data_IF_859095274061
#
_entry.id   IF_859095274061
#
_cell.length_a   1.000
_cell.length_b   1.000
_cell.length_c   1.000
_cell.angle_alpha   90.00
_cell.angle_beta   90.00
_cell.angle_gamma   90.00
#
_symmetry.space_group_name_H-M   'P 1'
#
loop_
_entity.id
_entity.type
_entity.pdbx_description
1 polymer ?
#
# COMPACT_ATOMS: atom_id res chain seq x y z
N UNK A 1 -28.87 18.47 -28.97
CA UNK A 1 -28.36 17.34 -27.38
C UNK A 1 -28.88 16.25 -27.55
N UNK A 2 -27.95 15.50 -28.26
CA UNK A 2 -28.28 13.64 -28.55
C UNK A 2 -28.40 12.96 -27.16
N UNK A 3 -28.29 13.44 -25.84
CA UNK A 3 -28.37 12.80 -24.77
C UNK A 3 -30.05 13.18 -23.92
N UNK A 4 -31.17 12.24 -23.32
CA UNK A 4 -31.99 12.68 -22.73
C UNK A 4 -31.50 12.88 -21.26
N UNK A 5 -32.01 13.64 -20.01
CA UNK A 5 -31.60 14.09 -18.58
C UNK A 5 -31.66 12.95 -17.90
N UNK A 6 -31.14 12.21 -18.00
CA UNK A 6 -31.56 11.32 -16.94
C UNK A 6 -31.51 11.96 -15.54
N UNK A 7 -32.67 10.96 -14.53
CA UNK A 7 -32.85 11.67 -12.78
C UNK A 7 -31.15 11.24 -12.54
N UNK A 8 -31.43 11.46 -10.90
CA UNK A 8 -30.12 11.55 -10.08
C UNK A 8 -30.36 10.51 -10.09
N UNK A 9 -28.90 9.61 -10.68
CA UNK A 9 -28.31 8.50 -10.43
C UNK A 9 -28.03 8.11 -8.78
N UNK A 10 -28.20 6.92 -7.95
CA UNK A 10 -27.43 6.52 -6.96
C UNK A 10 -26.26 6.30 -7.21
N UNK A 11 -24.88 6.78 -6.58
CA UNK A 11 -23.62 6.62 -7.20
C UNK A 11 -22.59 6.34 -5.93
N UNK A 12 -23.36 6.18 -4.57
CA UNK A 12 -22.79 5.53 -3.42
C UNK A 12 -21.86 4.11 -3.66
N UNK A 13 -20.86 4.33 -3.41
CA UNK A 13 -19.95 2.97 -3.22
C UNK A 13 -20.31 2.57 -1.86
N UNK A 14 -21.21 1.69 -1.60
CA UNK A 14 -20.99 0.36 -0.58
C UNK A 14 -19.78 0.37 0.26
N UNK A 15 -19.40 0.61 1.65
CA UNK A 15 -18.43 -0.02 2.57
C UNK A 15 -18.13 -1.68 2.36
N UNK A 16 -17.28 -1.99 1.93
CA UNK A 16 -16.87 -3.58 2.23
C UNK A 16 -17.18 -4.11 3.09
N UNK A 17 -17.92 -5.09 3.92
CA UNK A 17 -17.76 -5.18 4.94
C UNK A 17 -16.57 -6.59 5.28
N UNK A 18 -15.92 -6.31 6.86
CA UNK A 18 -14.68 -6.94 7.16
C UNK A 18 -15.64 -8.47 6.78
N UNK A 19 -14.51 -9.06 6.22
CA UNK A 19 -14.46 -10.48 5.68
C UNK A 19 -14.43 -11.62 7.25
N UNK A 20 -15.19 -12.43 7.61
CA UNK A 20 -15.35 -13.34 9.04
C UNK A 20 -14.19 -13.92 9.25
N UNK A 21 -13.18 -14.71 8.16
CA UNK A 21 -12.20 -14.96 8.21
C UNK A 21 -11.30 -14.77 6.84
N UNK A 22 -10.08 -14.54 6.72
CA UNK A 22 -9.23 -14.44 5.80
C UNK A 22 -9.66 -15.50 4.45
N UNK A 23 -9.76 -14.53 3.58
CA UNK A 23 -10.40 -15.18 1.84
C UNK A 23 -8.91 -15.87 1.34
N UNK A 24 -9.18 -17.40 1.08
CA UNK A 24 -7.93 -17.61 0.15
C UNK A 24 -8.40 -18.01 -1.21
N UNK A 25 -7.37 -17.65 -2.06
CA UNK A 25 -7.98 -17.35 -3.31
C UNK A 25 -7.05 -17.69 -4.51
N UNK A 26 -7.18 -18.93 -5.04
CA UNK A 26 -6.00 -19.06 -6.46
C UNK A 26 -6.30 -18.87 -7.31
N UNK A 27 -5.39 -18.27 -8.37
CA UNK A 27 -6.03 -18.07 -9.92
C UNK A 27 -4.68 -18.53 -10.66
N UNK A 28 -4.99 -19.01 -11.74
CA UNK A 28 -4.26 -19.36 -12.62
C UNK A 28 -3.87 -18.26 -13.97
N UNK A 29 -2.46 -18.01 -14.23
CA UNK A 29 -2.15 -17.18 -15.28
C UNK A 29 -1.84 -17.86 -16.45
N UNK A 30 -1.83 -17.82 -17.91
CA UNK A 30 -1.74 -18.11 -19.17
C UNK A 30 -0.04 -18.38 -19.12
N UNK A 31 0.98 -18.72 -19.27
CA UNK A 31 2.70 -19.07 -19.20
C UNK A 31 2.51 -19.63 -21.12
N UNK A 32 4.03 -19.42 -21.75
CA UNK A 32 4.39 -19.89 -22.82
C UNK A 32 4.61 -20.98 -23.11
N UNK A 33 3.96 -21.54 -24.36
CA UNK A 33 3.84 -23.05 -23.96
C UNK A 33 4.98 -23.55 -23.73
N UNK A 34 6.26 -23.27 -24.22
CA UNK A 34 7.54 -23.70 -23.98
C UNK A 34 8.53 -23.15 -22.52
N UNK A 35 7.36 -22.08 -22.15
CA UNK A 35 8.42 -21.74 -20.60
C UNK A 35 8.23 -22.68 -19.89
N UNK A 36 9.70 -22.59 -19.01
CA UNK A 36 9.48 -23.53 -17.76
C UNK A 36 8.64 -22.85 -16.44
N UNK A 37 7.81 -23.43 -16.02
CA UNK A 37 7.01 -22.81 -14.59
C UNK A 37 7.54 -23.03 -13.57
N UNK A 38 8.93 -23.20 -13.68
CA UNK A 38 9.59 -23.47 -12.27
C UNK A 38 9.84 -21.70 -11.41
N UNK A 39 9.24 -21.44 -10.62
CA UNK A 39 9.71 -20.03 -10.08
C UNK A 39 8.76 -19.01 -10.82
N UNK A 40 7.71 -19.29 -11.43
CA UNK A 40 6.41 -18.73 -11.69
C UNK A 40 5.22 -18.53 -10.59
N UNK A 41 5.49 -18.53 -9.66
CA UNK A 41 4.09 -18.17 -8.73
C UNK A 41 4.38 -16.96 -8.15
N UNK A 42 3.32 -16.35 -7.82
CA UNK A 42 3.35 -15.14 -7.14
C UNK A 42 1.98 -15.49 -5.68
N UNK A 43 2.84 -15.39 -4.48
CA UNK A 43 2.14 -14.97 -3.21
C UNK A 43 1.92 -13.59 -2.79
N UNK A 44 0.53 -13.22 -2.89
CA UNK A 44 0.35 -12.23 -2.08
C UNK A 44 -0.28 -11.86 -0.78
N UNK A 45 -0.33 -11.07 0.22
CA UNK A 45 -0.93 -10.93 1.35
C UNK A 45 -1.61 -9.47 1.12
N UNK A 46 -2.84 -9.57 0.89
CA UNK A 46 -3.46 -8.21 1.25
C UNK A 46 -4.56 -7.95 1.88
N UNK A 47 -4.93 -6.90 2.79
CA UNK A 47 -4.99 -6.46 3.78
C UNK A 47 -5.75 -5.23 3.77
N UNK A 48 -7.42 -5.37 4.12
CA UNK A 48 -7.89 -3.29 3.92
C UNK A 48 -7.73 -2.98 5.04
N UNK A 49 -7.45 -1.46 4.93
CA UNK A 49 -6.93 -0.87 5.69
C UNK A 49 -7.66 0.33 6.22
N UNK A 50 -9.13 -0.02 6.56
CA UNK A 50 -10.28 0.94 7.17
C UNK A 50 -10.36 1.88 5.56
N UNK A 51 -10.49 3.57 5.87
CA UNK A 51 -10.72 4.40 4.80
C UNK A 51 -9.86 5.81 4.70
N UNK A 52 -10.06 5.65 3.45
CA UNK A 52 -9.01 6.92 2.82
C UNK A 52 -9.23 8.12 3.61
N UNK A 53 -10.21 7.98 3.82
CA UNK A 53 -10.69 9.87 4.54
C UNK A 53 -9.80 9.66 5.86
N UNK A 54 -9.25 9.01 6.33
CA UNK A 54 -8.46 8.60 7.38
C UNK A 54 -6.50 8.86 6.57
N UNK A 55 -6.53 10.34 6.77
CA UNK A 55 -5.05 10.47 6.38
C UNK A 55 -4.15 10.39 7.18
N UNK A 56 -4.41 10.44 8.31
CA UNK A 56 -3.09 10.15 9.38
C UNK A 56 -2.71 8.27 9.50
N UNK A 57 -3.48 7.51 9.30
CA UNK A 57 -3.08 6.04 9.23
C UNK A 57 -2.95 5.55 7.53
N UNK A 58 -3.52 6.58 6.84
CA UNK A 58 -2.98 6.24 5.25
C UNK A 58 -1.67 6.85 5.31
N UNK A 59 -1.27 7.72 5.66
CA UNK A 59 0.25 8.34 5.91
C UNK A 59 1.21 7.29 6.74
N UNK A 60 0.39 7.02 8.14
CA UNK A 60 1.26 5.68 8.78
C UNK A 60 1.40 4.60 8.12
N UNK A 61 0.45 4.41 7.03
CA UNK A 61 0.54 2.72 6.79
C UNK A 61 1.79 2.98 5.52
N UNK A 62 1.63 3.93 4.65
CA UNK A 62 2.58 4.39 3.75
C UNK A 62 3.87 4.19 4.20
N UNK A 63 4.08 4.93 5.35
CA UNK A 63 5.44 5.32 6.10
C UNK A 63 6.53 3.78 6.32
N UNK A 64 5.34 2.96 7.53
CA UNK A 64 5.37 1.67 7.57
C UNK A 64 5.72 0.61 6.23
N UNK A 65 5.27 0.74 5.51
CA UNK A 65 5.46 0.14 4.46
C UNK A 65 6.87 0.21 3.28
N UNK A 66 7.19 1.86 3.42
CA UNK A 66 8.44 2.23 3.11
C UNK A 66 9.86 1.22 3.90
N UNK A 67 9.31 1.36 5.22
CA UNK A 67 10.29 1.09 6.20
C UNK A 67 10.24 -0.57 6.24
N UNK A 68 9.39 -1.20 6.05
CA UNK A 68 9.56 -2.71 6.29
C UNK A 68 9.92 -3.60 4.69
N UNK A 69 9.80 -2.81 3.50
CA UNK A 69 9.68 -3.37 2.40
C UNK A 69 10.57 -2.69 1.26
N UNK A 70 10.76 -1.55 0.91
CA UNK A 70 11.24 -0.72 0.11
C UNK A 70 12.27 -0.87 0.19
N UNK A 71 13.21 -0.90 1.46
CA UNK A 71 14.39 -1.12 1.17
C UNK A 71 14.91 -2.35 1.53
N UNK A 72 16.36 -2.71 1.01
CA UNK A 72 17.02 -3.96 0.83
C UNK A 72 17.25 -4.36 2.70
N UNK A 73 17.59 -3.23 3.14
CA UNK A 73 18.09 -3.47 4.59
C UNK A 73 16.80 -3.55 5.33
N UNK A 74 15.52 -3.25 4.93
CA UNK A 74 14.04 -3.36 5.51
C UNK A 74 14.43 -4.65 6.06
N UNK A 75 13.75 -5.00 7.67
CA UNK A 75 13.10 -6.14 8.29
C UNK A 75 12.41 -7.05 7.28
N UNK A 76 10.98 -6.60 7.24
CA UNK A 76 10.35 -7.88 6.48
C UNK A 76 10.73 -7.99 5.22
N UNK A 77 10.98 -7.17 4.08
CA UNK A 77 11.54 -8.47 3.19
C UNK A 77 13.39 -8.99 3.34
N UNK A 78 14.20 -8.39 4.16
CA UNK A 78 14.87 -9.31 4.10
C UNK A 78 14.79 -10.46 4.83
N UNK A 79 13.92 -10.79 5.82
CA UNK A 79 13.25 -11.99 6.38
C UNK A 79 12.55 -12.78 5.29
N UNK A 80 11.94 -12.21 4.47
CA UNK A 80 11.41 -12.90 3.25
C UNK A 80 12.35 -13.51 2.33
N UNK A 81 13.12 -12.50 2.09
CA UNK A 81 14.37 -13.32 0.97
C UNK A 81 15.22 -14.30 1.59
N UNK A 82 15.28 -13.90 3.13
CA UNK A 82 16.70 -14.89 3.82
C UNK A 82 16.04 -16.32 3.73
N UNK A 83 14.49 -16.57 3.71
CA UNK A 83 13.32 -17.75 3.73
C UNK A 83 13.10 -18.14 2.49
N UNK A 84 13.75 -17.62 1.53
CA UNK A 84 13.91 -18.16 0.03
C UNK A 84 12.27 -17.94 -0.29
N UNK A 85 11.36 -17.79 -0.11
CA UNK A 85 10.00 -17.66 -0.30
C UNK A 85 9.45 -16.98 -1.76
N UNK A 86 10.44 -16.10 -2.13
CA UNK A 86 10.35 -15.56 -3.47
C UNK A 86 11.58 -14.96 -3.87
N UNK A 87 12.22 -14.45 -5.81
CA UNK A 87 13.19 -13.81 -5.73
C UNK A 87 13.06 -12.67 -5.64
N UNK A 88 11.51 -11.52 -5.96
CA UNK A 88 11.27 -10.47 -5.51
C UNK A 88 10.14 -10.38 -4.70
N UNK A 89 10.71 -9.18 -3.39
CA UNK A 89 9.94 -8.92 -2.66
C UNK A 89 9.49 -7.36 -2.47
N UNK A 90 7.73 -7.33 -3.00
CA UNK A 90 7.27 -6.24 -2.60
C UNK A 90 6.20 -5.67 -2.33
N UNK A 91 6.13 -4.46 -1.31
CA UNK A 91 5.47 -4.15 -0.78
C UNK A 91 4.14 -2.91 -1.96
N UNK A 92 3.24 -2.65 -1.29
CA UNK A 92 1.99 -1.92 -1.92
C UNK A 92 1.58 -1.16 -0.62
N UNK A 93 1.36 0.33 -1.29
CA UNK A 93 -0.57 0.56 -0.34
C UNK A 93 -0.87 1.75 -1.21
N UNK A 94 -2.47 1.26 -1.51
CA UNK A 94 -3.11 1.93 -2.74
C UNK A 94 -3.89 2.90 -1.53
N UNK A 95 -3.87 4.16 -1.56
CA UNK A 95 -4.74 5.00 -0.54
C UNK A 95 -5.70 5.69 -1.33
N UNK A 96 -5.59 5.49 -3.61
CA UNK A 96 -6.60 5.68 -3.96
C UNK A 96 -7.73 5.25 -4.05
N UNK A 97 -8.49 4.12 -3.07
CA UNK A 97 -9.46 3.84 -3.26
C UNK A 97 -10.09 4.31 -1.92
N UNK A 98 -11.99 3.58 -1.68
CA UNK A 98 -12.55 4.40 -0.93
C UNK A 98 -11.69 3.67 -0.03
N UNK A 99 -11.48 2.26 0.75
CA UNK A 99 -11.00 1.26 1.40
C UNK A 99 -9.31 1.20 0.82
N UNK A 100 -8.56 1.80 1.53
CA UNK A 100 -7.13 1.10 1.17
C UNK A 100 -6.37 -0.12 1.23
N UNK A 101 -5.47 -0.75 0.59
CA UNK A 101 -5.35 -1.86 0.65
C UNK A 101 -3.62 -1.81 0.73
N UNK A 102 -3.27 -2.75 2.17
CA UNK A 102 -2.12 -2.78 2.27
C UNK A 102 -1.92 -4.40 1.52
N UNK A 103 -0.49 -4.47 0.44
CA UNK A 103 -0.39 -5.56 -0.08
C UNK A 103 1.28 -6.06 0.17
N UNK A 104 1.27 -7.83 0.24
CA UNK A 104 2.97 -7.66 0.30
C UNK A 104 3.10 -9.29 -0.33
N UNK A 105 3.93 -8.76 -1.78
CA UNK A 105 4.26 -9.77 -2.66
C UNK A 105 5.02 -10.33 -2.72
N UNK A 106 5.58 -11.89 -2.54
CA UNK A 106 6.37 -12.32 -3.33
C UNK A 106 6.03 -12.89 -4.18
N UNK A 107 7.41 -12.83 -5.73
CA UNK A 107 7.35 -13.15 -6.90
C UNK A 107 8.55 -13.99 -6.88
N UNK A 108 8.56 -14.86 -8.33
CA UNK A 108 9.27 -15.58 -8.81
C UNK A 108 9.27 -16.64 -7.69
N UNK A 109 8.07 -17.26 -7.13
CA UNK A 109 8.19 -18.38 -5.77
C UNK A 109 7.52 -19.81 -6.67
N UNK A 110 7.40 -20.53 -5.77
CA UNK A 110 6.67 -21.91 -5.95
C UNK A 110 5.65 -21.87 -4.83
N UNK A 111 4.22 -22.73 -5.63
CA UNK A 111 3.11 -23.01 -4.89
C UNK A 111 3.06 -23.97 -3.15
N UNK A 112 4.24 -24.19 -3.01
CA UNK A 112 4.35 -25.11 -1.88
C UNK A 112 5.08 -24.01 -0.63
N UNK A 113 5.52 -23.18 -0.79
CA UNK A 113 6.00 -22.14 -0.25
C UNK A 113 5.34 -20.86 0.13
N UNK A 114 3.50 -21.01 0.00
CA UNK A 114 3.14 -20.16 0.27
C UNK A 114 2.38 -19.87 1.68
N UNK A 115 2.85 -21.18 2.43
CA UNK A 115 2.76 -21.50 4.07
C UNK A 115 3.82 -20.86 4.57
N UNK A 116 4.84 -20.70 4.35
CA UNK A 116 6.09 -20.51 4.97
C UNK A 116 6.44 -18.68 4.50
N UNK A 117 5.69 -18.34 3.23
CA UNK A 117 5.74 -16.81 2.97
C UNK A 117 4.23 -16.20 4.26
N UNK A 118 3.64 -16.87 4.57
CA UNK A 118 2.24 -16.48 5.80
C UNK A 118 2.80 -16.36 6.75
N UNK A 119 3.75 -17.23 7.20
CA UNK A 119 4.44 -17.76 8.93
C UNK A 119 5.81 -16.84 8.95
N UNK A 120 6.15 -16.31 7.87
CA UNK A 120 7.63 -15.55 8.24
C UNK A 120 6.86 -14.23 8.13
N UNK A 121 6.15 -13.61 7.66
CA UNK A 121 5.37 -12.23 7.58
C UNK A 121 4.50 -12.33 9.08
N UNK A 122 4.16 -12.91 9.70
CA UNK A 122 3.44 -12.80 11.30
C UNK A 122 4.49 -12.96 11.86
N UNK A 123 5.34 -14.07 11.75
CA UNK A 123 6.72 -14.21 12.94
C UNK A 123 7.46 -12.66 12.69
N UNK A 124 8.20 -12.13 11.61
CA UNK A 124 8.50 -10.61 11.66
C UNK A 124 7.65 -9.69 11.88
N UNK A 125 6.55 -9.28 11.81
CA UNK A 125 5.46 -8.16 12.02
C UNK A 125 5.61 -8.44 14.10
N UNK A 126 5.46 -9.83 14.43
CA UNK A 126 5.87 -9.82 16.13
C UNK A 126 6.85 -9.68 16.30
N UNK A 127 8.22 -10.15 15.75
CA UNK A 127 9.26 -9.68 16.27
C UNK A 127 9.28 -8.13 16.65
N UNK A 128 9.00 -7.34 15.13
CA UNK A 128 9.29 -6.09 15.25
C UNK A 128 8.16 -5.05 16.45
N UNK A 129 6.99 -5.80 16.76
CA UNK A 129 6.25 -5.34 17.73
C UNK A 129 6.88 -5.37 18.86
N UNK A 130 7.43 -6.64 19.27
CA UNK A 130 8.16 -6.63 20.66
C UNK A 130 9.35 -5.97 20.42
N UNK A 131 10.16 -5.99 19.33
CA UNK A 131 11.82 -5.20 19.55
C UNK A 131 11.52 -3.85 19.12
N UNK A 132 10.44 -3.42 18.54
CA UNK A 132 10.20 -1.61 17.88
C UNK A 132 11.05 -2.18 16.11
N UNK A 133 10.68 -0.82 15.62
CA UNK A 133 11.22 -0.83 14.44
C UNK A 133 12.75 -0.04 14.33
N UNK A 134 13.48 -0.64 13.59
CA UNK A 134 14.72 0.42 13.05
C UNK A 134 14.25 2.24 13.06
N UNK A 135 14.79 2.58 14.06
CA UNK A 135 14.60 4.04 14.25
C UNK A 135 15.54 5.04 13.24
N UNK A 136 16.45 4.33 13.01
CA UNK A 136 17.44 5.15 11.96
C UNK A 136 16.58 5.30 10.24
N UNK A 137 16.14 4.04 10.08
CA UNK A 137 15.41 3.50 8.61
C UNK A 137 14.11 4.37 8.96
N UNK A 138 13.67 4.36 9.77
CA UNK A 138 12.08 4.98 10.40
C UNK A 138 12.43 6.96 9.99
N UNK A 139 13.36 7.40 10.68
CA UNK A 139 14.04 8.47 10.53
C UNK A 139 14.12 8.97 9.15
N UNK A 140 14.57 8.09 8.40
CA UNK A 140 15.33 8.69 7.16
C UNK A 140 14.18 8.16 6.09
N UNK A 141 13.20 7.49 6.20
CA UNK A 141 12.11 7.51 5.54
C UNK A 141 11.19 8.83 5.60
N UNK A 142 10.73 9.54 7.18
CA UNK A 142 9.95 10.46 7.10
C UNK A 142 10.81 11.68 6.51
N UNK A 143 12.23 11.61 6.63
CA UNK A 143 12.52 13.01 6.25
C UNK A 143 12.56 12.76 4.45
N UNK A 144 12.81 11.59 3.85
CA UNK A 144 12.48 11.58 2.58
C UNK A 144 11.19 11.65 2.28
N UNK A 145 10.28 11.73 3.05
CA UNK A 145 8.37 11.36 2.15
C UNK A 145 8.38 12.90 3.12
N UNK A 146 9.27 13.89 3.96
CA UNK A 146 8.78 15.17 4.18
C UNK A 146 9.37 15.94 3.19
N UNK A 147 10.95 15.79 2.56
CA UNK A 147 11.28 16.25 1.46
C UNK A 147 10.26 16.03 0.11
N UNK A 148 10.00 15.04 -0.49
CA UNK A 148 8.87 15.32 -1.39
C UNK A 148 8.20 15.95 -1.58
N UNK A 149 7.18 16.08 0.14
CA UNK A 149 6.11 16.70 -0.22
C UNK A 149 6.39 18.20 0.05
N UNK A 150 7.69 18.41 0.36
CA UNK A 150 8.01 19.84 0.23
C UNK A 150 8.43 20.20 -0.84
N UNK A 151 9.04 19.51 -1.75
CA UNK A 151 9.71 20.09 -3.21
C UNK A 151 8.89 19.74 -4.03
N UNK A 152 7.60 18.92 -3.89
CA UNK A 152 6.48 18.80 -4.81
C UNK A 152 6.79 18.41 -5.80
N UNK A 153 8.09 17.93 -6.06
CA UNK A 153 8.37 17.16 -7.39
C UNK A 153 7.82 16.41 -8.46
N UNK A 154 7.34 17.01 -9.15
CA UNK A 154 6.34 15.69 -9.68
C UNK A 154 7.08 14.85 -11.35
N UNK A 155 8.65 15.29 -10.95
CA UNK A 155 9.36 15.56 -12.37
C UNK A 155 8.93 16.52 -13.78
N UNK A 156 8.72 15.45 -14.51
CA UNK A 156 8.02 16.58 -15.72
C UNK A 156 6.63 16.87 -15.91
N UNK A 157 6.01 16.82 -15.05
CA UNK A 157 4.12 17.34 -14.73
C UNK A 157 4.34 18.32 -14.26
N UNK A 158 2.91 19.43 -14.80
CA UNK A 158 2.90 20.92 -13.87
C UNK A 158 2.29 20.28 -12.56
N UNK A 159 2.49 21.08 -11.61
CA UNK A 159 2.40 20.84 -10.16
C UNK A 159 0.74 20.99 -9.66
N UNK A 160 0.34 21.91 -10.27
CA UNK A 160 -1.05 22.28 -10.64
C UNK A 160 -2.15 20.91 -10.73
N UNK A 161 -1.54 20.32 -12.18
CA UNK A 161 -2.33 18.97 -12.22
C UNK A 161 -1.97 17.69 -11.73
N UNK A 162 -1.39 17.85 -10.68
CA UNK A 162 -0.84 16.59 -10.25
C UNK A 162 -1.68 17.11 -8.46
N UNK A 163 -1.74 18.43 -7.92
CA UNK A 163 -2.17 18.75 -6.77
C UNK A 163 -3.82 18.46 -7.25
N UNK A 164 -4.47 18.83 -8.32
CA UNK A 164 -5.85 18.96 -8.50
C UNK A 164 -6.47 17.39 -9.04
N UNK A 165 -5.40 16.66 -9.53
CA UNK A 165 -5.93 14.90 -9.23
C UNK A 165 -5.80 14.40 -8.08
N UNK A 166 -4.70 14.31 -6.97
CA UNK A 166 -4.66 14.07 -5.89
C UNK A 166 -6.34 14.60 -5.08
N UNK A 167 -6.69 15.69 -5.10
CA UNK A 167 -7.59 16.72 -4.18
C UNK A 167 -8.70 16.35 -5.34
N UNK A 168 -8.78 15.56 -6.79
CA UNK A 168 -10.41 14.83 -7.37
C UNK A 168 -10.11 13.55 -6.77
N UNK A 169 -9.24 12.99 -6.88
CA UNK A 169 -9.28 11.38 -6.35
C UNK A 169 -9.82 11.19 -4.78
N UNK A 170 -9.55 12.24 -3.94
CA UNK A 170 -9.34 12.24 -2.73
C UNK A 170 -11.10 12.74 -2.61
N UNK A 171 -11.78 13.94 -3.10
CA UNK A 171 -12.89 14.20 -3.23
C UNK A 171 -13.98 13.67 -3.56
N UNK A 172 -13.35 12.25 -4.67
CA UNK A 172 -14.68 11.85 -4.83
C UNK A 172 -14.36 10.21 -4.13
N UNK A 173 -13.71 9.77 -3.04
CA UNK A 173 -13.79 9.21 -2.19
C UNK A 173 -14.51 9.47 -1.07
N UNK A 174 -14.39 10.73 -0.64
CA UNK A 174 -15.32 11.28 0.63
C UNK A 174 -14.95 12.91 -0.08
N UNK A 175 -16.41 13.43 0.75
CA UNK A 175 -17.02 15.01 1.19
C UNK A 175 -16.11 15.86 1.47
N UNK A 176 -14.52 15.77 1.42
CA UNK A 176 -13.80 16.50 2.66
C UNK A 176 -12.47 17.00 1.49
N UNK A 177 -12.71 17.85 0.25
CA UNK A 177 -12.01 18.56 0.17
C UNK A 177 -11.23 19.51 0.08
N UNK A 178 -11.18 20.04 1.60
CA UNK A 178 -10.11 20.82 2.21
C UNK A 178 -9.35 20.43 3.20
N UNK A 179 -9.52 18.86 3.22
CA UNK A 179 -8.47 18.30 4.50
C UNK A 179 -6.83 18.33 3.01
N UNK A 180 -6.75 17.93 2.14
CA UNK A 180 -5.73 17.58 1.67
C UNK A 180 -4.96 18.44 1.45
N UNK A 181 -5.03 20.15 1.72
CA UNK A 181 -4.09 21.16 1.46
C UNK A 181 -3.75 21.21 2.61
N UNK A 182 -4.32 20.44 3.18
CA UNK A 182 -3.81 20.82 5.16
C UNK A 182 -2.63 19.53 5.59
N UNK A 183 -2.17 18.84 4.45
CA UNK A 183 -1.07 17.96 4.60
C UNK A 183 0.36 18.39 5.04
N UNK A 184 0.70 20.12 5.17
CA UNK A 184 1.71 20.35 5.67
C UNK A 184 1.40 20.43 7.44
N UNK A 185 -0.22 20.71 8.08
CA UNK A 185 -0.13 20.60 9.08
C UNK A 185 -0.57 19.25 10.04
N UNK A 186 -0.82 18.61 9.62
CA UNK A 186 -0.76 16.89 9.68
C UNK A 186 0.48 16.38 10.03
N UNK A 187 2.00 17.08 9.09
CA UNK A 187 3.07 16.29 9.39
C UNK A 187 3.75 17.02 10.94
N UNK A 188 2.94 18.57 11.05
CA UNK A 188 3.60 18.65 12.43
C UNK A 188 3.33 17.84 13.63
N UNK A 189 1.62 17.34 13.25
CA UNK A 189 1.16 16.66 14.49
C UNK A 189 2.14 14.90 14.75
N UNK A 190 2.53 14.84 13.78
CA UNK A 190 3.03 13.69 13.08
C UNK A 190 4.43 13.32 14.12
N UNK A 191 5.51 14.55 13.84
CA UNK A 191 6.55 14.81 14.07
C UNK A 191 6.47 15.34 15.95
N UNK A 192 5.53 15.16 16.53
CA UNK A 192 5.23 15.45 17.80
C UNK A 192 4.78 14.33 18.78
N UNK A 193 4.64 13.01 18.04
CA UNK A 193 4.36 11.89 18.79
C UNK A 193 5.83 11.16 18.68
#
# INVERSE_FOLDING_TARGET
NSFEKTGTVDSAIAEQQPLPRTADIEAFYPVGAEEDCTAKTYHELSIVTGKATDLQTSMALSLLKSTLLDSESSALRRALMDAGVGQIINGSYTSSMYQPVFSIRASGSEKDLRDKFISVIYKTLQDITINGIDKKLLEANINSMEFKLREADFGGYPKGLILASALWITGCTTAIRLKASATTNIWQLCARA
#
